data_IF_243579292000
#
_entry.id   IF_243579292000
#
_cell.length_a   1.000
_cell.length_b   1.000
_cell.length_c   1.000
_cell.angle_alpha   90.00
_cell.angle_beta   90.00
_cell.angle_gamma   90.00
#
_symmetry.space_group_name_H-M   'P 1'
#
loop_
_entity.id
_entity.type
_entity.pdbx_description
1 polymer ?
#
# COMPACT_ATOMS: atom_id res chain seq x y z
N UNK A 1 -29.03 -24.48 4.20
CA UNK A 1 -28.63 -23.88 3.22
C UNK A 1 -27.80 -22.72 3.90
N UNK A 2 -26.49 -22.85 3.77
CA UNK A 2 -25.76 -21.78 4.48
C UNK A 2 -25.49 -20.32 3.13
N UNK A 3 -25.28 -19.62 3.54
CA UNK A 3 -24.88 -18.15 2.37
C UNK A 3 -23.67 -18.19 3.08
N UNK A 4 -22.68 -18.46 2.62
CA UNK A 4 -21.25 -17.95 2.79
C UNK A 4 -20.63 -16.45 2.18
N UNK A 5 -21.21 -15.45 2.86
CA UNK A 5 -21.00 -14.07 2.20
C UNK A 5 -19.78 -13.83 2.55
N UNK A 6 -18.97 -13.85 1.72
CA UNK A 6 -17.42 -13.80 1.27
C UNK A 6 -17.37 -12.51 1.07
N UNK A 7 -16.70 -11.78 2.15
CA UNK A 7 -16.38 -10.19 1.73
C UNK A 7 -15.98 -10.36 0.36
N UNK A 8 -16.66 -9.24 -0.43
CA UNK A 8 -15.88 -8.40 -1.65
C UNK A 8 -14.93 -7.84 -1.71
N UNK A 9 -13.36 -8.27 -1.51
CA UNK A 9 -12.57 -7.15 -1.22
C UNK A 9 -12.29 -6.37 -2.65
N UNK A 10 -12.68 -5.30 -2.41
CA UNK A 10 -12.77 -4.12 -3.03
C UNK A 10 -11.28 -4.39 -4.19
N UNK A 11 -11.78 -4.30 -5.48
CA UNK A 11 -10.51 -4.90 -6.54
C UNK A 11 -9.86 -2.92 -6.18
N UNK A 12 -8.84 -3.43 -5.76
CA UNK A 12 -8.14 -1.91 -6.18
C UNK A 12 -7.62 -2.38 -7.56
N UNK A 13 -8.06 -1.12 -8.45
CA UNK A 13 -7.07 -0.57 -9.32
C UNK A 13 -6.00 0.22 -9.57
N UNK A 14 -5.11 -0.32 -10.11
CA UNK A 14 -3.73 0.86 -10.66
C UNK A 14 -4.34 2.20 -10.93
N UNK A 15 -4.00 3.27 -9.88
CA UNK A 15 -3.87 4.19 -10.85
C UNK A 15 -3.21 4.89 -11.54
N UNK A 16 -2.33 4.50 -12.16
CA UNK A 16 -1.62 4.88 -13.23
C UNK A 16 -2.09 4.07 -14.55
N UNK A 17 -1.83 2.27 -14.51
CA UNK A 17 -2.21 1.93 -15.54
C UNK A 17 -3.55 1.03 -16.00
N UNK A 18 -4.59 1.57 -15.03
CA UNK A 18 -6.01 0.65 -14.48
C UNK A 18 -5.73 -0.49 -14.67
N UNK A 19 -5.07 -1.55 -14.34
CA UNK A 19 -4.53 -2.78 -13.71
C UNK A 19 -5.29 -3.20 -12.96
N UNK A 20 -5.43 -4.60 -12.57
CA UNK A 20 -6.49 -5.22 -11.26
C UNK A 20 -5.06 -5.98 -10.95
N UNK A 21 -3.64 -6.29 -11.59
CA UNK A 21 -2.85 -6.75 -10.61
C UNK A 21 -2.18 -6.07 -9.68
N UNK A 22 -2.78 -6.02 -8.57
CA UNK A 22 -2.64 -4.69 -7.47
C UNK A 22 -2.31 -5.62 -5.74
N UNK A 23 -1.12 -5.46 -5.65
CA UNK A 23 -1.22 -5.69 -3.86
C UNK A 23 -1.26 -4.29 -3.34
N UNK A 24 -2.12 -4.71 -2.24
CA UNK A 24 -2.42 -3.69 -1.21
C UNK A 24 -2.30 -3.61 -0.15
N UNK A 25 -1.30 -3.31 0.90
CA UNK A 25 -1.38 -3.59 2.32
C UNK A 25 -1.30 -2.60 3.15
N UNK A 26 -1.53 -2.86 4.22
CA UNK A 26 -1.04 -1.64 5.64
C UNK A 26 -0.07 -2.09 6.54
N UNK A 27 1.04 -1.59 6.43
CA UNK A 27 2.07 -1.53 7.16
C UNK A 27 3.04 -0.06 8.14
N UNK A 28 3.67 -0.92 9.08
CA UNK A 28 4.26 0.05 9.88
C UNK A 28 6.10 -0.02 9.56
N UNK A 29 6.25 1.42 9.43
CA UNK A 29 7.55 1.76 9.33
C UNK A 29 8.33 1.75 10.68
N UNK A 30 9.89 1.90 10.17
CA UNK A 30 10.65 1.87 11.75
C UNK A 30 10.49 2.81 12.54
N UNK A 31 9.80 4.21 12.31
CA UNK A 31 9.33 5.59 12.89
C UNK A 31 8.06 5.38 13.59
N UNK A 32 8.17 4.23 13.58
CA UNK A 32 5.79 3.85 14.36
C UNK A 32 5.18 4.51 13.25
N UNK A 33 5.03 4.86 12.50
CA UNK A 33 3.98 5.28 11.21
C UNK A 33 3.37 3.85 10.82
N UNK A 34 2.09 4.12 10.41
CA UNK A 34 0.93 3.68 9.58
C UNK A 34 1.19 3.93 8.34
N UNK A 35 1.50 3.13 7.45
CA UNK A 35 1.33 3.47 5.80
C UNK A 35 0.81 2.16 4.86
N UNK A 36 -0.31 2.76 3.98
CA UNK A 36 -0.77 1.90 3.09
C UNK A 36 0.27 1.85 1.69
N UNK A 37 0.84 0.65 1.59
CA UNK A 37 1.64 0.65 0.38
C UNK A 37 0.63 -0.45 -0.53
N UNK A 38 0.83 0.49 -1.66
CA UNK A 38 0.45 -0.35 -3.06
C UNK A 38 1.44 -0.70 -4.13
N UNK A 39 1.54 -2.13 -4.77
CA UNK A 39 1.94 -2.03 -5.71
C UNK A 39 1.09 -2.52 -6.75
N UNK A 40 1.67 -2.10 -8.50
CA UNK A 40 1.11 -2.51 -9.26
C UNK A 40 1.99 -3.71 -10.01
N UNK A 41 1.28 -5.48 -10.30
CA UNK A 41 2.40 -5.92 -11.16
C UNK A 41 2.03 -5.90 -12.73
N UNK A 42 1.37 -4.84 -13.06
CA UNK A 42 1.42 -5.08 -14.23
C UNK A 42 2.02 -3.59 -15.07
N UNK A 43 2.77 -2.53 -14.17
CA UNK A 43 3.44 -1.57 -14.73
C UNK A 43 4.55 -1.18 -13.89
N UNK A 44 4.47 -1.85 -12.63
CA UNK A 44 5.68 -1.48 -11.50
C UNK A 44 5.37 -0.66 -10.71
N UNK A 45 4.54 0.06 -10.84
CA UNK A 45 4.44 1.43 -10.14
C UNK A 45 4.07 1.28 -8.22
N UNK A 46 4.96 1.70 -7.80
CA UNK A 46 4.50 1.75 -6.11
C UNK A 46 4.06 2.74 -5.40
N UNK A 47 3.07 2.67 -4.69
CA UNK A 47 2.97 4.44 -3.59
C UNK A 47 2.54 3.93 -2.55
N UNK A 48 2.80 4.98 -1.68
CA UNK A 48 2.52 5.17 -0.63
C UNK A 48 1.46 6.09 0.09
N UNK A 49 0.65 5.91 1.03
CA UNK A 49 -0.26 6.59 1.55
C UNK A 49 -0.34 6.60 3.03
N UNK A 50 -0.26 7.94 4.10
CA UNK A 50 -0.53 8.17 5.38
C UNK A 50 -2.03 9.10 5.19
N UNK A 51 -2.54 8.22 6.26
CA UNK A 51 -4.12 8.79 6.24
C UNK A 51 -4.85 9.48 5.20
N UNK A 52 -4.77 8.31 3.93
CA UNK A 52 -5.01 8.26 2.56
C UNK A 52 -4.55 9.52 1.82
N UNK A 53 -3.30 10.43 2.62
CA UNK A 53 -2.62 11.02 1.63
C UNK A 53 -1.48 10.46 1.49
N UNK A 54 -1.01 11.15 0.02
CA UNK A 54 0.52 9.90 -0.69
C UNK A 54 1.35 10.58 -0.30
N UNK A 55 2.81 10.03 0.20
CA UNK A 55 3.60 10.49 0.22
C UNK A 55 5.19 9.94 -0.65
N UNK A 56 6.13 10.70 -0.78
CA UNK A 56 6.93 10.76 -1.63
C UNK A 56 7.97 9.57 -0.74
N UNK A 57 8.38 9.47 -2.09
CA UNK A 57 9.45 7.57 -1.69
C UNK A 57 10.37 8.41 -0.76
N UNK A 58 11.10 10.00 -0.77
CA UNK A 58 12.25 10.14 -0.24
C UNK A 58 11.54 10.25 1.68
N UNK A 59 10.49 10.12 1.45
CA UNK A 59 9.91 10.74 2.48
C UNK A 59 9.83 9.07 3.46
N UNK A 60 9.04 8.39 2.91
CA UNK A 60 9.23 6.67 3.20
C UNK A 60 10.48 6.55 3.62
N UNK A 61 11.43 6.42 3.00
CA UNK A 61 13.31 5.96 3.14
C UNK A 61 13.33 6.40 4.36
N UNK A 62 12.76 8.17 4.82
CA UNK A 62 13.97 8.53 5.94
C UNK A 62 12.58 7.82 6.96
N UNK A 63 11.40 7.45 6.99
CA UNK A 63 10.35 6.94 7.79
C UNK A 63 11.31 5.35 8.22
N UNK A 64 11.49 4.70 7.58
CA UNK A 64 12.15 3.47 7.43
C UNK A 64 13.81 3.34 8.12
N UNK A 65 13.71 4.43 7.50
CA UNK A 65 15.42 4.41 8.29
C UNK A 65 16.09 3.62 9.64
N UNK A 66 16.39 2.53 9.45
CA UNK A 66 16.93 2.09 10.95
C UNK A 66 17.80 2.66 11.60
N UNK A 67 18.01 3.38 13.07
CA UNK A 67 19.01 4.02 13.63
C UNK A 67 19.71 3.32 14.04
N UNK A 68 20.63 3.70 14.30
CA UNK A 68 21.86 2.64 15.18
C UNK A 68 22.15 3.11 15.98
N UNK A 69 21.72 3.07 17.11
CA UNK A 69 21.67 3.41 18.81
C UNK A 69 23.15 2.97 19.10
#
# INVERSE_FOLDING_TARGET
MSLVTTPTRALVVCDTCSGNRVTSITMTLTDGSAVDFTSCHSCETRSWKQNGRELDISTVLGKAQKHKL
#
